data_IF_010473729564
#
_entry.id   IF_010473729564
#
_cell.length_a   1.000
_cell.length_b   1.000
_cell.length_c   1.000
_cell.angle_alpha   90.00
_cell.angle_beta   90.00
_cell.angle_gamma   90.00
#
_symmetry.space_group_name_H-M   'P 1'
#
loop_
_entity.id
_entity.type
_entity.pdbx_description
1 polymer ?
#
# COMPACT_ATOMS: atom_id res chain seq x y z
N UNK A 1 26.56 -29.96 13.97
CA UNK A 1 26.68 -29.58 12.22
C UNK A 1 25.77 -29.57 10.71
N UNK A 2 25.14 -30.41 11.58
CA UNK A 2 23.96 -30.81 10.63
C UNK A 2 22.60 -29.76 10.74
N UNK A 3 22.63 -28.74 12.13
CA UNK A 3 21.28 -28.14 12.67
C UNK A 3 21.67 -26.94 12.01
N UNK A 4 22.72 -26.63 11.30
CA UNK A 4 23.25 -25.63 10.95
C UNK A 4 22.88 -25.62 9.14
N UNK A 5 22.57 -26.34 8.51
CA UNK A 5 22.38 -26.29 7.17
C UNK A 5 20.87 -26.50 7.24
N UNK A 6 20.03 -26.99 8.12
CA UNK A 6 18.06 -26.69 8.07
C UNK A 6 17.81 -25.29 8.13
N UNK A 7 18.71 -24.63 8.58
CA UNK A 7 18.16 -23.68 9.27
C UNK A 7 18.78 -22.20 7.45
N UNK A 8 18.82 -22.86 6.89
CA UNK A 8 19.53 -22.77 5.79
C UNK A 8 17.58 -22.35 4.68
N UNK A 9 17.25 -21.26 4.63
CA UNK A 9 16.17 -21.18 3.70
C UNK A 9 14.82 -21.96 3.20
N UNK A 10 14.28 -21.85 4.25
CA UNK A 10 13.14 -21.35 4.20
C UNK A 10 12.26 -19.40 3.39
N UNK A 11 13.07 -19.47 2.35
CA UNK A 11 12.84 -17.65 2.50
C UNK A 11 11.40 -18.08 1.59
N UNK A 12 10.07 -17.88 2.43
CA UNK A 12 8.95 -17.81 1.78
C UNK A 12 9.17 -16.83 0.49
N UNK A 13 8.31 -17.47 -0.70
CA UNK A 13 8.17 -16.76 -1.86
C UNK A 13 7.78 -15.55 -1.63
N UNK A 14 8.14 -14.28 -2.45
CA UNK A 14 7.11 -13.09 -2.04
C UNK A 14 5.55 -13.28 -2.55
N UNK A 15 4.71 -12.38 -2.34
CA UNK A 15 3.52 -12.92 -2.69
C UNK A 15 3.24 -11.97 -3.96
N UNK A 16 2.52 -13.02 -4.95
CA UNK A 16 2.55 -12.32 -6.41
C UNK A 16 2.14 -10.78 -6.44
N UNK A 17 3.10 -9.63 -7.05
CA UNK A 17 2.67 -8.50 -7.05
C UNK A 17 1.09 -7.85 -7.54
N UNK A 18 1.07 -8.55 -8.40
CA UNK A 18 -0.81 -8.33 -9.00
C UNK A 18 -1.62 -8.81 -7.90
N UNK A 19 -1.27 -9.74 -7.06
CA UNK A 19 -2.45 -9.61 -5.76
C UNK A 19 -2.25 -8.43 -4.15
N UNK A 20 -0.90 -7.88 -4.88
CA UNK A 20 -0.65 -7.58 -3.73
C UNK A 20 -1.71 -5.88 -4.08
N UNK A 21 -1.57 -5.69 -5.29
CA UNK A 21 -2.16 -4.95 -6.14
C UNK A 21 -3.51 -4.77 -5.71
N UNK A 22 -4.29 -5.78 -6.36
CA UNK A 22 -5.89 -6.05 -6.04
C UNK A 22 -6.30 -5.86 -4.82
N UNK A 23 -5.35 -6.82 -3.77
CA UNK A 23 -5.99 -6.17 -2.69
C UNK A 23 -5.92 -4.44 -2.12
N UNK A 24 -4.75 -3.62 -2.71
CA UNK A 24 -4.62 -2.51 -2.26
C UNK A 24 -5.44 -1.53 -3.46
N UNK A 25 -6.09 -1.88 -4.07
CA UNK A 25 -7.53 -1.53 -4.35
C UNK A 25 -8.94 -1.52 -3.62
N UNK A 26 -8.76 -2.87 -3.70
CA UNK A 26 -9.84 -2.86 -2.70
C UNK A 26 -10.37 -2.45 -1.52
N UNK A 27 -8.86 -2.71 -0.64
CA UNK A 27 -8.99 -2.37 1.00
C UNK A 27 -7.46 -1.22 0.94
N UNK A 28 -7.83 -0.22 1.38
CA UNK A 28 -7.14 0.97 2.02
C UNK A 28 -5.77 0.04 2.77
N UNK A 29 -4.72 0.85 2.63
CA UNK A 29 -3.87 0.22 3.87
C UNK A 29 -3.19 -1.60 3.28
N UNK A 30 -3.63 -2.17 3.28
CA UNK A 30 -3.85 -3.63 3.32
C UNK A 30 -2.75 -4.23 2.09
N UNK A 31 -2.54 -3.35 1.21
CA UNK A 31 -1.31 -3.79 0.35
C UNK A 31 0.10 -3.70 1.14
N UNK A 32 -0.02 -2.88 2.01
CA UNK A 32 1.08 -2.59 3.13
C UNK A 32 1.44 -3.80 4.14
N UNK A 33 0.30 -4.02 4.46
CA UNK A 33 0.11 -4.92 5.02
C UNK A 33 0.65 -6.43 4.72
N UNK A 34 0.10 -6.78 3.42
CA UNK A 34 0.38 -8.03 2.85
C UNK A 34 2.40 -7.70 2.32
N UNK A 35 2.69 -6.83 2.79
CA UNK A 35 4.25 -6.10 2.15
C UNK A 35 5.15 -6.26 3.77
N UNK A 36 4.19 -6.86 4.77
CA UNK A 36 5.03 -7.03 6.29
C UNK A 36 4.94 -5.30 6.45
N UNK A 37 5.00 -4.15 6.57
CA UNK A 37 4.84 -3.22 6.53
C UNK A 37 3.65 -1.79 6.72
N UNK A 38 2.50 -3.19 7.88
CA UNK A 38 1.72 -2.52 8.60
C UNK A 38 1.51 -0.85 8.92
N UNK A 39 2.71 -0.31 9.81
CA UNK A 39 2.57 0.66 10.34
C UNK A 39 2.85 1.83 8.75
N UNK A 40 3.04 1.72 7.85
CA UNK A 40 3.19 2.45 6.59
C UNK A 40 2.18 2.86 6.40
N UNK A 41 1.11 1.52 6.14
CA UNK A 41 -0.18 1.80 5.84
C UNK A 41 -0.58 2.21 6.39
N UNK A 42 -1.15 2.25 8.23
CA UNK A 42 -1.49 3.29 8.35
C UNK A 42 -1.33 4.66 9.09
N UNK A 43 -0.14 5.08 8.65
CA UNK A 43 0.58 6.46 8.34
C UNK A 43 -0.26 6.99 7.43
N UNK A 44 0.27 6.38 6.50
CA UNK A 44 -0.60 6.69 4.76
C UNK A 44 -2.38 6.74 5.08
N UNK A 45 -3.16 6.03 5.69
CA UNK A 45 -4.54 6.10 5.82
C UNK A 45 -4.77 7.28 6.64
N UNK A 46 -3.74 7.24 7.77
CA UNK A 46 -4.32 8.31 8.58
C UNK A 46 -3.97 9.56 7.14
N UNK A 47 -3.19 9.97 6.92
CA UNK A 47 -3.21 10.93 5.84
C UNK A 47 -3.89 11.15 4.85
N UNK A 48 -4.35 9.82 4.17
CA UNK A 48 -5.42 10.16 3.35
C UNK A 48 -6.81 10.70 3.94
N UNK A 49 -7.40 10.08 5.36
CA UNK A 49 -8.63 10.46 6.12
C UNK A 49 -8.14 11.92 5.86
N UNK A 50 -7.06 12.84 6.49
CA UNK A 50 -6.97 13.99 7.02
C UNK A 50 -6.81 14.82 5.74
N UNK A 51 -6.27 14.74 4.60
CA UNK A 51 -6.25 15.16 3.04
C UNK A 51 -7.92 15.13 2.85
N UNK A 52 -8.32 14.41 3.20
CA UNK A 52 -9.64 14.04 2.01
C UNK A 52 -10.88 14.87 3.15
N UNK A 53 -10.86 15.26 4.58
CA UNK A 53 -11.28 16.17 5.57
C UNK A 53 -10.69 17.19 5.03
N UNK A 54 -9.68 17.63 5.43
CA UNK A 54 -9.12 19.51 4.54
C UNK A 54 -9.47 19.56 3.37
N UNK A 55 -9.12 18.67 2.33
CA UNK A 55 -9.62 19.08 1.00
C UNK A 55 -11.49 19.37 0.84
N UNK A 56 -12.03 18.18 1.69
CA UNK A 56 -13.77 18.32 1.52
C UNK A 56 -13.83 19.70 2.40
N UNK A 57 -13.22 20.81 3.39
CA UNK A 57 -13.70 21.56 4.23
C UNK A 57 -12.58 23.14 3.28
N UNK A 58 -12.50 23.05 2.44
CA UNK A 58 -11.64 24.27 1.66
C UNK A 58 -11.90 23.95 0.33
N UNK A 59 -13.07 22.89 0.22
CA UNK A 59 -13.61 23.73 -1.55
C UNK A 59 -15.08 23.97 -1.22
N UNK A 60 -15.28 25.07 -1.96
CA UNK A 60 -16.40 25.30 -2.67
C UNK A 60 -17.72 24.44 -2.77
N UNK A 61 -18.79 25.13 -2.52
CA UNK A 61 -19.99 23.76 -2.67
C UNK A 61 -19.90 23.60 -4.38
N UNK A 62 -19.67 24.64 -4.88
CA UNK A 62 -20.13 24.35 -6.36
C UNK A 62 -18.90 23.12 -7.10
N UNK A 63 -17.44 22.52 -6.11
CA UNK A 63 -16.69 21.87 -6.59
C UNK A 63 -17.65 20.57 -6.73
N UNK A 64 -17.17 19.22 -8.11
CA UNK A 64 -17.81 18.32 -7.94
C UNK A 64 -17.70 17.19 -6.18
N UNK A 65 -18.57 16.13 -6.21
CA UNK A 65 -18.08 15.52 -5.13
C UNK A 65 -16.59 14.62 -4.97
N UNK A 66 -16.15 14.41 -6.34
CA UNK A 66 -14.54 14.08 -6.42
C UNK A 66 -13.88 15.19 -6.49
N UNK A 67 -13.88 16.42 -6.38
CA UNK A 67 -13.44 17.39 -6.00
C UNK A 67 -13.39 17.61 -5.09
N UNK A 68 -14.14 17.70 -4.32
CA UNK A 68 -13.83 17.49 -2.60
C UNK A 68 -13.38 16.47 -1.82
N UNK A 69 -13.07 15.77 -2.44
CA UNK A 69 -12.37 14.45 -1.99
C UNK A 69 -11.04 14.19 -2.73
N UNK A 70 -10.59 15.35 -3.27
CA UNK A 70 -9.76 15.26 -4.31
C UNK A 70 -7.80 14.75 -2.91
N UNK A 71 -7.86 15.27 -2.12
CA UNK A 71 -6.49 15.01 -1.69
C UNK A 71 -6.60 13.12 -1.28
N UNK A 72 -7.70 13.01 -0.75
CA UNK A 72 -8.18 11.75 -0.20
C UNK A 72 -7.43 10.41 -1.05
N UNK A 73 -8.31 10.77 -2.42
CA UNK A 73 -8.27 10.33 -3.63
C UNK A 73 -6.61 10.16 -4.43
N UNK A 74 -6.11 11.53 -4.10
CA UNK A 74 -4.48 11.19 -4.47
C UNK A 74 -3.42 10.19 -3.37
N UNK A 75 -3.75 10.95 -2.27
CA UNK A 75 -2.96 9.60 -1.55
C UNK A 75 -3.47 8.03 -1.37
N UNK A 76 -4.93 7.95 -1.71
CA UNK A 76 -4.94 6.43 -1.98
C UNK A 76 -4.16 5.63 -3.02
N UNK A 77 -4.17 6.84 -4.05
CA UNK A 77 -3.31 6.64 -5.33
C UNK A 77 -2.28 6.30 -5.12
N UNK A 78 -1.31 7.11 -4.14
CA UNK A 78 0.02 6.76 -3.63
C UNK A 78 0.12 5.59 -3.52
N UNK A 79 -0.97 5.28 -2.30
CA UNK A 79 -1.06 4.35 -1.52
C UNK A 79 -1.24 2.63 -2.06
N UNK A 80 -1.84 2.91 -3.27
CA UNK A 80 -1.75 1.53 -4.29
C UNK A 80 -0.65 1.87 -5.01
N UNK A 81 0.01 2.76 -5.47
CA UNK A 81 1.44 2.84 -5.88
C UNK A 81 2.53 1.62 -5.13
N UNK A 82 2.18 2.64 -4.12
CA UNK A 82 3.56 2.39 -2.75
C UNK A 82 3.44 0.71 -2.44
N UNK A 83 2.15 0.24 -2.19
CA UNK A 83 2.12 -0.99 -2.32
C UNK A 83 2.52 -2.52 -3.51
N UNK A 84 2.33 -1.78 -4.40
CA UNK A 84 2.83 -2.41 -5.87
C UNK A 84 4.22 -2.70 -5.96
N UNK A 85 4.67 -1.30 -6.07
CA UNK A 85 6.57 -1.12 -6.36
C UNK A 85 6.85 -2.17 -5.67
N UNK A 86 6.48 -2.01 -3.98
CA UNK A 86 7.42 -2.74 -2.99
C UNK A 86 7.24 -4.47 -3.56
N UNK A 87 5.82 -4.86 -3.44
CA UNK A 87 5.66 -6.10 -3.39
C UNK A 87 6.64 -6.40 -5.49
N UNK A 88 7.02 -5.57 -6.37
CA UNK A 88 7.19 -6.26 -7.39
C UNK A 88 9.33 -6.16 -7.03
N UNK A 89 9.62 -5.50 -6.21
CA UNK A 89 10.84 -5.15 -5.65
C UNK A 89 11.69 -6.33 -5.27
N UNK A 90 10.17 -6.49 -4.26
CA UNK A 90 10.59 -8.27 -3.21
C UNK A 90 10.83 -9.10 -4.15
N UNK A 91 9.88 -9.19 -5.38
CA UNK A 91 9.81 -10.21 -6.26
C UNK A 91 11.22 -10.43 -6.66
N UNK A 92 11.23 -9.06 -7.14
CA UNK A 92 12.67 -9.48 -8.23
C UNK A 92 14.38 -9.38 -7.85
N UNK A 93 13.86 -9.15 -6.57
CA UNK A 93 15.04 -9.48 -5.71
C UNK A 93 15.46 -10.85 -5.26
N UNK A 94 14.10 -11.86 -5.34
CA UNK A 94 13.84 -13.20 -5.15
C UNK A 94 14.10 -13.76 -6.32
N UNK A 95 13.66 -13.44 -7.43
CA UNK A 95 14.31 -13.99 -8.78
C UNK A 95 15.38 -14.00 -9.48
N UNK A 96 16.43 -12.93 -8.66
CA UNK A 96 18.06 -12.77 -8.45
C UNK A 96 18.90 -13.43 -7.88
#
# INVERSE_FOLDING_TARGET
MTHIYEESKQRKAPLSPYLVLFIAIVLPGMGQVLNNTPLRGLIMLGFMLMLGVLTYQVASPEVSVIGKFAGGIFLYSIMIFDAYYWAKYRSLIFDN
#
